data_IF_550441078580
#
_entry.id   IF_550441078580
#
_cell.length_a   1.000
_cell.length_b   1.000
_cell.length_c   1.000
_cell.angle_alpha   90.00
_cell.angle_beta   90.00
_cell.angle_gamma   90.00
#
_symmetry.space_group_name_H-M   'P 1'
#
loop_
_entity.id
_entity.type
_entity.pdbx_description
1 polymer ?
#
# COMPACT_ATOMS: atom_id res chain seq x y z
N UNK A 1 -7.51 -13.88 -45.34
CA UNK A 1 -6.70 -14.10 -44.11
C UNK A 1 -7.53 -13.18 -42.92
N UNK A 2 -8.17 -14.58 -42.11
CA UNK A 2 -8.61 -14.09 -40.77
C UNK A 2 -7.87 -13.59 -39.75
N UNK A 3 -7.73 -12.51 -39.00
CA UNK A 3 -6.87 -11.90 -37.98
C UNK A 3 -7.31 -12.96 -37.06
N UNK A 4 -6.51 -13.45 -36.28
CA UNK A 4 -6.11 -14.55 -34.97
C UNK A 4 -6.46 -12.89 -34.15
N UNK A 5 -7.83 -13.02 -33.20
CA UNK A 5 -8.01 -12.52 -32.07
C UNK A 5 -6.38 -12.41 -30.88
N UNK A 6 -6.07 -11.42 -31.04
CA UNK A 6 -5.11 -11.20 -29.83
C UNK A 6 -5.44 -11.88 -28.61
N UNK A 7 -5.23 -12.87 -28.02
CA UNK A 7 -5.48 -13.41 -26.63
C UNK A 7 -5.30 -12.15 -25.86
N UNK A 8 -6.61 -11.74 -25.28
CA UNK A 8 -6.73 -10.88 -24.16
C UNK A 8 -5.28 -10.98 -23.40
N UNK A 9 -4.03 -10.08 -23.28
CA UNK A 9 -2.88 -10.34 -22.46
C UNK A 9 -2.92 -10.21 -20.63
N UNK A 10 -2.91 -11.38 -20.49
CA UNK A 10 -2.48 -11.85 -18.88
C UNK A 10 -2.65 -10.68 -18.16
N UNK A 11 -3.27 -10.45 -17.17
CA UNK A 11 -2.88 -9.15 -16.36
C UNK A 11 -2.64 -9.89 -14.89
N UNK A 12 -1.87 -8.94 -14.06
CA UNK A 12 -1.24 -9.01 -12.66
C UNK A 12 -1.68 -8.42 -11.91
N UNK A 13 -2.22 -8.99 -10.45
CA UNK A 13 -2.13 -8.22 -9.81
C UNK A 13 -2.30 -9.10 -8.05
N UNK A 14 -2.36 -7.98 -6.88
CA UNK A 14 -2.09 -8.69 -5.89
C UNK A 14 -2.90 -8.31 -4.78
N UNK A 15 -2.92 -8.84 -3.87
CA UNK A 15 -4.07 -8.34 -2.81
C UNK A 15 -4.20 -7.31 -1.38
N UNK A 16 -2.91 -7.68 -1.75
CA UNK A 16 -2.34 -6.74 -0.96
C UNK A 16 -0.50 -6.38 -0.64
N UNK A 17 -0.35 -5.51 0.42
CA UNK A 17 0.89 -5.11 0.28
C UNK A 17 1.77 -5.30 1.81
N UNK A 18 2.85 -5.38 2.28
CA UNK A 18 4.05 -5.38 3.74
C UNK A 18 3.72 -3.76 3.78
N UNK A 19 2.89 -3.00 4.98
CA UNK A 19 2.68 -1.83 4.87
C UNK A 19 3.76 -1.59 6.12
N UNK A 20 4.74 -2.16 6.48
CA UNK A 20 5.53 -1.54 7.83
C UNK A 20 6.43 -0.51 7.26
N UNK A 21 7.00 -0.52 5.84
CA UNK A 21 8.22 0.07 5.13
C UNK A 21 9.18 -0.41 5.55
N UNK A 22 10.13 -0.44 4.23
CA UNK A 22 11.31 -1.51 4.53
C UNK A 22 12.27 -1.29 6.16
N UNK A 23 12.28 -0.15 6.72
CA UNK A 23 13.20 0.27 8.05
C UNK A 23 11.86 0.18 9.48
N UNK A 24 10.55 -0.18 8.80
CA UNK A 24 9.63 -0.16 9.66
C UNK A 24 9.13 1.03 10.47
N UNK A 25 8.87 1.97 9.26
CA UNK A 25 8.41 3.46 9.44
C UNK A 25 7.08 3.81 10.02
N UNK A 26 6.28 3.05 9.78
CA UNK A 26 4.78 2.93 10.13
C UNK A 26 4.94 2.77 11.76
N UNK A 27 5.70 1.49 12.00
CA UNK A 27 5.55 1.08 13.41
C UNK A 27 6.19 2.15 14.35
N UNK A 28 7.25 2.81 13.57
CA UNK A 28 7.56 4.18 14.76
C UNK A 28 7.02 5.34 14.62
N UNK A 29 5.89 5.30 13.93
CA UNK A 29 5.33 6.63 13.78
C UNK A 29 4.09 6.45 14.88
N UNK A 30 3.18 5.00 14.57
CA UNK A 30 2.62 4.79 15.46
C UNK A 30 2.71 4.97 16.84
N UNK A 31 3.89 4.02 17.33
CA UNK A 31 4.63 4.12 18.75
C UNK A 31 5.00 5.67 19.35
N UNK A 32 5.05 6.62 17.94
CA UNK A 32 5.83 7.89 18.35
C UNK A 32 4.56 8.53 18.41
N UNK A 33 3.51 8.52 18.21
CA UNK A 33 1.94 9.03 18.10
C UNK A 33 1.38 8.63 19.30
N UNK A 34 1.56 7.54 19.98
CA UNK A 34 0.69 6.75 21.18
C UNK A 34 1.78 7.89 22.76
N UNK A 35 3.16 7.57 22.12
CA UNK A 35 3.94 7.95 23.52
C UNK A 35 3.61 10.05 23.17
N UNK A 36 2.96 10.35 22.42
CA UNK A 36 2.90 11.79 22.67
C UNK A 36 4.25 12.35 21.59
N UNK A 37 5.11 11.62 20.78
CA UNK A 37 6.36 12.43 20.49
C UNK A 37 6.39 13.06 19.15
N UNK A 38 5.41 12.08 18.69
CA UNK A 38 4.63 13.23 17.12
C UNK A 38 3.29 12.80 17.35
N UNK A 39 2.73 13.97 16.13
CA UNK A 39 1.33 14.36 16.39
C UNK A 39 0.88 13.81 14.98
N UNK A 40 -0.59 13.89 15.01
CA UNK A 40 -1.48 13.04 13.96
C UNK A 40 -0.70 13.25 12.52
N UNK A 41 -0.24 14.49 12.30
CA UNK A 41 -0.33 14.85 10.90
C UNK A 41 1.01 14.12 10.74
N UNK A 42 1.85 14.11 11.27
CA UNK A 42 3.06 13.33 11.40
C UNK A 42 2.51 12.23 11.02
N UNK A 43 2.43 11.44 11.93
CA UNK A 43 1.64 10.27 11.73
C UNK A 43 1.06 10.02 9.96
N UNK A 44 -0.13 10.46 9.71
CA UNK A 44 -0.48 10.68 8.44
C UNK A 44 0.50 10.63 7.34
N UNK A 45 1.46 11.48 7.52
CA UNK A 45 2.60 12.14 5.90
C UNK A 45 3.25 10.68 6.18
N UNK A 46 3.77 10.02 7.05
CA UNK A 46 4.20 8.86 6.87
C UNK A 46 3.64 7.79 6.23
N UNK A 47 2.34 7.35 6.64
CA UNK A 47 1.54 6.64 5.64
C UNK A 47 1.44 6.73 5.00
N UNK A 48 0.91 8.06 4.43
CA UNK A 48 0.49 8.70 2.83
C UNK A 48 1.95 8.38 2.51
N UNK A 49 2.99 8.79 2.27
CA UNK A 49 4.53 8.00 2.08
C UNK A 49 4.65 7.00 1.41
N UNK A 50 3.87 6.18 2.41
CA UNK A 50 4.31 4.76 2.83
C UNK A 50 3.44 4.22 1.08
N UNK A 51 1.93 4.57 1.39
CA UNK A 51 1.32 4.42 0.58
C UNK A 51 1.76 4.07 -0.82
N UNK A 52 2.11 5.87 -1.23
CA UNK A 52 2.51 6.16 -2.29
C UNK A 52 3.72 5.68 -2.87
N UNK A 53 5.03 5.19 -1.93
CA UNK A 53 5.83 4.29 -2.24
C UNK A 53 5.51 3.20 -2.83
N UNK A 54 4.41 2.07 -2.24
CA UNK A 54 4.12 0.54 -2.44
C UNK A 54 3.14 0.75 -3.88
N UNK A 55 2.91 1.97 -4.24
CA UNK A 55 1.96 1.93 -5.51
C UNK A 55 2.69 2.14 -6.52
N UNK A 56 3.84 3.04 -6.74
CA UNK A 56 4.76 3.01 -7.26
C UNK A 56 5.61 2.25 -7.87
N UNK A 57 6.32 1.09 -6.45
CA UNK A 57 6.65 0.55 -6.96
C UNK A 57 6.22 -1.07 -7.67
N UNK A 58 4.79 -1.32 -7.33
CA UNK A 58 3.93 -2.05 -7.77
C UNK A 58 3.74 -1.50 -8.97
N UNK A 59 3.42 -0.85 -9.47
CA UNK A 59 2.62 0.00 -10.99
C UNK A 59 4.64 -0.83 -11.94
N UNK A 60 5.89 -0.01 -11.39
CA UNK A 60 7.29 -0.02 -11.49
C UNK A 60 7.42 -1.59 -12.15
N UNK A 61 6.84 -2.64 -11.28
CA UNK A 61 7.40 -3.74 -11.19
C UNK A 61 6.19 -4.63 -12.58
N UNK A 62 5.13 -3.78 -12.96
CA UNK A 62 4.34 -4.54 -14.05
C UNK A 62 2.72 -4.91 -13.29
N UNK A 63 2.74 -4.93 -12.05
CA UNK A 63 1.04 -5.06 -11.32
C UNK A 63 0.04 -3.99 -12.23
N UNK A 64 -0.72 -4.48 -12.89
CA UNK A 64 -1.27 -4.07 -13.88
C UNK A 64 -2.82 -3.60 -13.02
N UNK A 65 -3.04 -4.20 -11.89
CA UNK A 65 -3.88 -3.49 -10.88
C UNK A 65 -3.80 -3.59 -9.66
N UNK A 66 -3.12 -2.19 -9.16
CA UNK A 66 -2.71 -1.54 -7.73
C UNK A 66 -3.58 -1.78 -6.70
N UNK A 67 -3.36 -2.79 -5.61
CA UNK A 67 -4.64 -2.60 -4.16
C UNK A 67 -4.50 -1.29 -3.97
N UNK A 68 -6.01 -1.17 -3.46
CA UNK A 68 -6.12 0.03 -2.63
C UNK A 68 -6.90 -0.55 -1.66
N UNK A 69 -6.62 0.00 -0.37
CA UNK A 69 -7.61 -0.53 0.98
C UNK A 69 -6.75 -1.59 1.81
N UNK A 70 -6.16 -2.24 1.37
CA UNK A 70 -4.98 -2.87 2.20
C UNK A 70 -5.03 -1.77 3.45
N UNK A 71 -3.71 -1.12 3.20
CA UNK A 71 -3.67 -0.26 3.94
C UNK A 71 -4.01 -0.31 5.46
N UNK A 72 -3.48 -0.47 6.73
CA UNK A 72 -4.29 -0.08 7.84
C UNK A 72 -3.13 0.87 8.77
N UNK A 73 -3.66 1.30 9.60
CA UNK A 73 -2.80 1.87 10.80
C UNK A 73 -2.74 0.51 12.10
N UNK A 74 -3.65 0.06 12.20
CA UNK A 74 -3.64 -1.57 12.85
C UNK A 74 -4.26 -2.69 12.64
N UNK A 75 -5.15 -2.38 12.14
CA UNK A 75 -6.25 -3.63 11.82
C UNK A 75 -7.15 -3.20 10.73
N UNK A 76 -7.60 -4.15 9.10
CA UNK A 76 -8.01 -3.75 8.41
C UNK A 76 -9.82 -4.45 9.31
N UNK A 77 -9.84 -5.22 9.41
CA UNK A 77 -11.07 -5.87 10.20
C UNK A 77 -11.37 -4.70 11.32
N UNK A 78 -10.86 -4.25 11.94
CA UNK A 78 -10.94 -3.24 12.88
C UNK A 78 -11.40 -2.14 11.98
N UNK A 79 -10.91 -1.51 10.79
CA UNK A 79 -11.17 -0.51 10.23
C UNK A 79 -12.43 -1.09 9.13
N UNK A 80 -12.85 -1.68 9.08
CA UNK A 80 -14.32 -2.24 8.26
C UNK A 80 -15.32 -2.40 9.69
N UNK A 81 -15.10 -2.11 10.89
CA UNK A 81 -16.48 -2.14 11.70
C UNK A 81 -16.98 -0.85 12.57
#
# INVERSE_FOLDING_TARGET
>A
MTAKPAAAAARATVYGYPRQGQNRELKKAIEGYWKGRVDADTLRRTAAELRRGTWQQLAEAGVHEVPTGDFSYYDHVLDTS
#
